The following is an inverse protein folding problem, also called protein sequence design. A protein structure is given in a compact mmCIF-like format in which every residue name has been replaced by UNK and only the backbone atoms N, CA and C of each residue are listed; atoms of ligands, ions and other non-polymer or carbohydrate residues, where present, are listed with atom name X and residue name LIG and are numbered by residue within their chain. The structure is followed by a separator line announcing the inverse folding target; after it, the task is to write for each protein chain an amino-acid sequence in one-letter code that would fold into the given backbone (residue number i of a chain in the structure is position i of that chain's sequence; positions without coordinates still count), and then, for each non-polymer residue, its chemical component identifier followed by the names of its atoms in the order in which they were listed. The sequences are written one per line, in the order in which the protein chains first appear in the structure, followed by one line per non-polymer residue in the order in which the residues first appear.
data_IF_632328693626
#
_entry.id   IF_632328693626
#
_cell.length_a   1.000
_cell.length_b   1.000
_cell.length_c   1.000
_cell.angle_alpha   90.00
_cell.angle_beta   90.00
_cell.angle_gamma   90.00
#
_symmetry.space_group_name_H-M   'P 1'
#
loop_
_entity.id
_entity.type
_entity.pdbx_description
1 polymer ?
#
# COMPACT_ATOMS: atom_id res chain seq x y z
N UNK A 1 -21.22 -30.34 4.37
CA UNK A 1 -20.62 -29.53 5.08
C UNK A 1 -20.23 -28.74 4.05
N UNK A 2 -19.99 -26.98 4.01
CA UNK A 2 -19.30 -26.57 3.18
C UNK A 2 -17.93 -25.97 4.23
N UNK A 3 -16.91 -26.02 3.65
CA UNK A 3 -15.54 -25.55 4.19
C UNK A 3 -15.58 -24.15 3.95
N UNK A 4 -16.45 -23.17 4.72
CA UNK A 4 -16.07 -21.63 4.54
C UNK A 4 -14.84 -20.94 4.86
N UNK A 5 -13.64 -21.51 4.55
CA UNK A 5 -12.48 -20.69 4.66
C UNK A 5 -12.56 -19.01 3.97
N UNK A 6 -13.49 -18.33 3.60
CA UNK A 6 -13.49 -17.14 2.69
C UNK A 6 -12.64 -16.51 3.60
N UNK A 7 -11.14 -16.25 2.04
CA UNK A 7 -10.20 -15.11 2.45
C UNK A 7 -10.83 -13.93 2.13
N UNK A 8 -10.76 -12.73 2.94
CA UNK A 8 -10.88 -11.24 2.48
C UNK A 8 -10.53 -10.64 2.37
N UNK A 9 -9.70 -10.35 1.03
CA UNK A 9 -8.62 -9.30 0.57
C UNK A 9 -9.20 -7.74 0.42
N UNK A 10 -8.30 -7.09 1.42
CA UNK A 10 -8.43 -5.65 1.16
C UNK A 10 -7.53 -5.15 -0.03
N UNK A 11 -7.88 -4.45 -1.06
CA UNK A 11 -6.77 -3.68 -2.23
C UNK A 11 -6.71 -2.18 -1.53
N UNK A 12 -5.48 -1.73 -1.28
CA UNK A 12 -5.03 -0.63 -1.11
C UNK A 12 -3.95 0.07 -2.25
N UNK A 13 -5.09 0.71 -3.14
CA UNK A 13 -4.92 1.86 -3.92
C UNK A 13 -3.77 2.95 -3.94
N UNK A 14 -2.59 3.24 -4.26
CA UNK A 14 -1.59 4.19 -3.91
C UNK A 14 -1.06 4.78 -5.60
N UNK A 15 -1.51 5.70 -6.13
CA UNK A 15 -1.02 6.58 -6.83
C UNK A 15 0.10 7.21 -7.01
N UNK A 16 0.94 6.20 -7.62
CA UNK A 16 2.35 6.39 -7.50
C UNK A 16 2.86 7.47 -9.07
N UNK A 17 1.78 7.67 -10.39
CA UNK A 17 2.27 8.49 -11.28
C UNK A 17 0.92 8.99 -12.00
N UNK A 18 0.95 10.18 -12.33
CA UNK A 18 -0.06 10.65 -13.25
C UNK A 18 0.02 9.79 -14.22
N UNK A 19 -1.12 10.13 -14.97
CA UNK A 19 -1.74 9.86 -16.82
C UNK A 19 -0.12 10.06 -17.64
N UNK A 20 0.38 10.84 -17.39
CA UNK A 20 1.68 11.22 -18.17
C UNK A 20 2.70 10.63 -17.69
N UNK A 21 3.23 9.66 -16.96
CA UNK A 21 4.07 9.50 -16.29
C UNK A 21 5.29 10.17 -15.15
N UNK A 22 4.65 11.35 -14.63
CA UNK A 22 5.31 12.24 -13.63
C UNK A 22 4.58 11.79 -12.44
N UNK A 23 6.10 11.17 -11.73
CA UNK A 23 6.06 10.77 -10.79
C UNK A 23 4.87 11.73 -9.20
N UNK A 24 3.92 11.23 -8.62
CA UNK A 24 3.59 11.89 -8.00
C UNK A 24 4.49 11.76 -6.19
N UNK A 25 4.27 13.10 -5.74
CA UNK A 25 5.49 12.27 -3.96
C UNK A 25 5.74 14.21 -3.95
N UNK A 26 6.06 13.82 -2.76
CA UNK A 26 7.72 14.67 -2.45
C UNK A 26 8.23 14.52 -2.19
N UNK A 27 9.22 15.79 -1.99
CA UNK A 27 11.02 14.91 -2.21
C UNK A 27 11.94 16.47 -2.86
N UNK A 28 13.23 16.11 -2.14
CA UNK A 28 13.98 16.92 -2.90
C UNK A 28 15.21 16.64 -4.36
N UNK A 29 14.80 17.26 -5.38
CA UNK A 29 15.49 16.73 -6.16
C UNK A 29 14.35 15.96 -7.16
N UNK A 30 15.22 14.84 -7.68
CA UNK A 30 14.81 13.64 -8.00
C UNK A 30 14.12 12.37 -7.31
N UNK A 31 14.04 12.92 -6.29
CA UNK A 31 13.46 11.70 -5.17
C UNK A 31 12.81 11.41 -4.51
N UNK A 32 11.60 11.16 -4.71
CA UNK A 32 10.26 11.26 -4.66
C UNK A 32 9.48 10.28 -3.58
N UNK A 33 9.32 10.73 -2.62
CA UNK A 33 8.81 9.89 -1.45
C UNK A 33 6.62 10.34 -1.27
N UNK A 34 6.16 9.17 -1.49
CA UNK A 34 4.58 8.94 -1.58
C UNK A 34 4.59 8.06 -0.40
N UNK A 35 3.75 8.17 0.80
CA UNK A 35 3.06 7.85 1.90
C UNK A 35 1.94 7.40 1.71
N UNK A 36 1.08 6.61 2.12
CA UNK A 36 -0.44 6.87 2.13
C UNK A 36 -1.05 6.20 3.83
N UNK A 37 -1.21 6.65 4.45
CA UNK A 37 -2.12 6.25 5.70
C UNK A 37 -3.29 5.52 5.38
N UNK A 38 -3.32 4.19 5.74
CA UNK A 38 -4.64 3.38 5.70
C UNK A 38 -4.92 3.09 6.80
N UNK A 39 -6.47 3.48 7.57
CA UNK A 39 -6.78 3.29 8.57
C UNK A 39 -7.82 2.04 7.76
N UNK A 40 -7.72 0.91 8.62
CA UNK A 40 -8.14 -0.29 8.21
C UNK A 40 -9.19 -0.37 8.37
N UNK A 41 -10.49 -0.46 7.53
CA UNK A 41 -11.57 -0.57 7.54
C UNK A 41 -12.61 -1.28 9.10
N UNK A 42 -11.55 -2.44 9.34
CA UNK A 42 -12.03 -3.70 9.91
C UNK A 42 -10.76 -3.99 10.70
N UNK A 43 -11.38 -4.33 12.27
CA UNK A 43 -11.06 -4.82 12.74
C UNK A 43 -9.50 -5.68 12.86
N UNK A 44 -8.73 -5.70 12.52
CA UNK A 44 -7.68 -6.78 12.28
C UNK A 44 -7.84 -7.75 14.10
N UNK A 45 -8.16 -8.61 13.60
CA UNK A 45 -7.60 -9.83 14.76
C UNK A 45 -6.44 -10.27 14.90
N UNK A 46 -5.99 -11.05 15.93
CA UNK A 46 -4.86 -11.32 16.63
C UNK A 46 -4.21 -12.39 15.09
N UNK A 47 -3.45 -12.54 14.63
CA UNK A 47 -3.41 -13.75 13.39
C UNK A 47 -2.17 -13.23 12.38
N UNK A 48 -1.73 -14.18 11.79
CA UNK A 48 -0.75 -14.06 10.82
C UNK A 48 -0.99 -13.45 9.67
N UNK A 49 -0.75 -12.14 9.39
CA UNK A 49 -1.64 -11.83 8.10
C UNK A 49 -0.52 -11.68 6.71
N UNK A 50 -0.55 -11.55 5.37
CA UNK A 50 0.27 -11.65 4.27
C UNK A 50 -0.11 -10.10 3.77
N UNK A 51 0.74 -9.71 3.42
CA UNK A 51 0.98 -8.46 2.46
C UNK A 51 1.33 -8.71 1.58
N UNK A 52 0.65 -8.68 0.09
CA UNK A 52 1.08 -8.48 -0.97
C UNK A 52 0.84 -6.99 -1.67
N UNK A 53 2.85 -6.71 -2.16
CA UNK A 53 2.31 -5.30 -2.69
C UNK A 53 2.76 -5.27 -4.45
N UNK A 54 1.74 -4.89 -5.02
CA UNK A 54 1.78 -4.73 -6.34
C UNK A 54 1.83 -3.44 -6.87
N UNK A 55 2.71 -3.51 -8.48
CA UNK A 55 2.51 -2.49 -9.12
C UNK A 55 2.01 -2.42 -10.37
N UNK A 56 0.50 -1.59 -10.54
CA UNK A 56 0.07 -1.34 -11.46
C UNK A 56 -0.08 -1.23 -12.68
N UNK A 57 1.72 -0.82 -13.44
CA UNK A 57 1.67 -0.13 -14.15
C UNK A 57 2.10 -0.97 -15.34
N UNK A 58 2.02 -0.69 -16.58
CA UNK A 58 1.90 -1.46 -17.91
C UNK A 58 3.30 -2.23 -18.03
N UNK A 59 4.57 -1.59 -17.56
CA UNK A 59 5.70 -2.40 -17.87
C UNK A 59 5.68 -3.13 -16.34
N UNK A 60 6.40 -4.69 -17.18
CA UNK A 60 6.44 -5.55 -16.21
C UNK A 60 7.84 -5.18 -14.96
N UNK A 61 8.51 -4.09 -14.87
CA UNK A 61 9.93 -3.66 -13.86
C UNK A 61 9.49 -2.32 -13.56
N UNK A 62 9.37 -1.97 -12.53
CA UNK A 62 9.34 -0.49 -12.26
C UNK A 62 10.51 0.49 -12.06
N UNK A 63 10.88 0.61 -12.93
CA UNK A 63 12.60 1.34 -12.73
C UNK A 63 11.99 2.46 -12.21
N UNK A 64 13.46 3.13 -11.53
CA UNK A 64 13.34 4.09 -10.74
C UNK A 64 13.01 4.39 -9.49
N UNK A 65 12.48 3.05 -8.73
CA UNK A 65 11.84 2.89 -7.26
C UNK A 65 13.31 2.79 -6.99
N UNK A 66 13.70 3.11 -5.84
CA UNK A 66 14.49 2.63 -4.74
C UNK A 66 14.05 2.29 -3.89
N UNK A 67 13.22 2.11 -3.30
CA UNK A 67 12.46 1.39 -1.79
C UNK A 67 11.22 1.53 -1.54
N UNK A 68 10.49 0.30 -1.16
CA UNK A 68 8.90 0.31 -0.78
C UNK A 68 9.00 -0.25 0.60
N UNK A 69 8.37 0.28 1.62
CA UNK A 69 8.54 0.07 3.16
C UNK A 69 6.85 -0.05 3.30
N UNK A 70 6.57 -0.87 4.40
CA UNK A 70 4.95 -0.97 5.38
C UNK A 70 5.65 -0.80 6.41
N UNK A 71 4.75 0.68 6.97
CA UNK A 71 5.03 1.09 8.41
C UNK A 71 3.41 0.30 8.85
N UNK A 72 3.73 -0.54 10.12
CA UNK A 72 2.16 -0.61 11.02
C UNK A 72 2.35 -0.02 12.71
N UNK A 73 1.42 0.72 12.39
CA UNK A 73 1.25 2.16 13.49
C UNK A 73 -0.50 1.77 13.95
N UNK A 74 -0.74 1.45 15.36
CA UNK A 74 -1.64 1.35 16.46
C UNK A 74 -2.05 3.05 16.16
N UNK A 75 -3.46 2.91 16.10
CA UNK A 75 -4.45 3.89 15.92
C UNK A 75 -4.23 4.31 17.29
N UNK A 76 -3.53 5.88 17.37
CA UNK A 76 -3.75 6.81 18.57
C UNK A 76 -5.48 7.18 18.42
N UNK A 77 -6.31 6.61 19.61
CA UNK A 77 -7.38 7.41 19.67
C UNK A 77 -7.41 7.78 20.37
N UNK A 78 -6.94 9.39 20.92
CA UNK A 78 -6.81 10.51 21.63
C UNK A 78 -8.51 10.60 22.30
N UNK A 79 -8.53 10.82 23.39
CA UNK A 79 -10.14 10.18 24.60
C UNK A 79 -10.28 11.83 24.95
#
# INVERSE_FOLDING_TARGET
MPDSTVWHTDTIAITLADSSGRWTGKGWESIYQSETFVKSVRTLHPGNYTIKVMHGMKDKSLQGMNDVGIRVEKQHIDN
#
